data_IF_156576319924
#
_entry.id   IF_156576319924
#
_cell.length_a   1.000
_cell.length_b   1.000
_cell.length_c   1.000
_cell.angle_alpha   90.00
_cell.angle_beta   90.00
_cell.angle_gamma   90.00
#
_symmetry.space_group_name_H-M   'P 1'
#
loop_
_entity.id
_entity.type
_entity.pdbx_description
1 polymer ?
#
# COMPACT_ATOMS: atom_id res chain seq x y z
N UNK A 1 -4.04 -16.82 55.92
CA UNK A 1 -3.22 -17.76 54.72
C UNK A 1 -3.80 -17.68 53.94
N UNK A 2 -3.68 -16.51 53.14
CA UNK A 2 -4.72 -16.12 51.68
C UNK A 2 -3.84 -16.04 50.48
N UNK A 3 -3.82 -17.23 49.27
CA UNK A 3 -3.06 -16.76 48.21
C UNK A 3 -4.05 -15.63 47.40
N UNK A 4 -3.64 -14.03 46.92
CA UNK A 4 -3.84 -14.09 45.66
C UNK A 4 -2.76 -13.71 45.06
N UNK A 5 -2.82 -13.92 43.85
CA UNK A 5 -3.31 -13.62 42.80
C UNK A 5 -2.88 -12.75 42.15
N UNK A 6 -1.67 -13.81 41.44
CA UNK A 6 -0.82 -13.06 40.21
C UNK A 6 -1.93 -12.65 38.89
N UNK A 7 -2.69 -12.15 39.01
CA UNK A 7 -3.21 -11.39 37.43
C UNK A 7 -2.05 -10.50 36.71
N UNK A 8 -1.79 -11.44 36.01
CA UNK A 8 -0.51 -10.71 34.97
C UNK A 8 -1.83 -9.75 34.50
N UNK A 9 -1.32 -8.23 34.61
CA UNK A 9 -2.09 -7.28 33.45
C UNK A 9 -1.58 -8.02 32.15
N UNK A 10 -2.80 -8.02 31.29
CA UNK A 10 -2.43 -8.38 29.69
C UNK A 10 -2.25 -6.95 29.03
N UNK A 11 -1.26 -6.78 29.25
CA UNK A 11 -0.75 -5.47 28.58
C UNK A 11 -1.51 -5.37 27.09
N UNK A 12 -2.63 -4.44 27.37
CA UNK A 12 -3.24 -4.38 25.87
C UNK A 12 -2.22 -3.62 25.03
N UNK A 13 -1.62 -4.27 23.88
CA UNK A 13 -0.51 -3.84 22.94
C UNK A 13 -1.47 -2.03 23.02
N UNK A 14 -0.96 -1.16 23.21
CA UNK A 14 -1.14 0.07 22.25
C UNK A 14 -1.38 -0.27 20.72
N UNK A 15 -2.59 -0.58 20.00
CA UNK A 15 -2.12 -0.55 18.70
C UNK A 15 -2.22 1.17 18.25
N UNK A 16 -0.60 1.21 18.68
CA UNK A 16 -0.06 2.68 17.86
C UNK A 16 -0.32 2.41 16.28
N UNK A 17 -1.68 3.32 15.87
CA UNK A 17 -2.41 3.03 15.20
C UNK A 17 -1.81 3.52 13.32
N UNK A 18 -0.96 2.28 12.95
CA UNK A 18 -0.70 2.67 11.46
C UNK A 18 -2.49 3.17 11.04
N UNK A 19 -2.05 4.58 10.43
CA UNK A 19 -3.18 4.75 9.94
C UNK A 19 -3.20 4.53 8.05
N UNK A 20 -4.31 3.69 7.73
CA UNK A 20 -4.60 3.30 6.13
C UNK A 20 -5.78 4.27 5.61
N UNK A 21 -5.13 4.76 4.47
CA UNK A 21 -6.15 4.92 3.33
C UNK A 21 -6.36 4.28 2.10
N UNK A 22 -7.20 3.93 2.34
CA UNK A 22 -8.01 2.99 0.90
C UNK A 22 -8.52 3.41 -0.11
N UNK A 23 -8.38 3.90 -1.12
CA UNK A 23 -8.84 4.78 -1.93
C UNK A 23 -8.99 4.42 -3.41
N UNK A 24 -9.93 4.76 -4.01
CA UNK A 24 -10.09 5.39 -5.75
C UNK A 24 -9.66 6.25 -6.09
N UNK A 25 -9.80 7.13 -7.60
CA UNK A 25 -9.25 8.18 -8.10
C UNK A 25 -10.19 7.81 -9.80
N UNK A 26 -10.99 8.58 -9.64
CA UNK A 26 -11.88 8.68 -11.08
C UNK A 26 -12.57 7.10 -11.19
N UNK A 27 -11.57 6.31 -10.36
CA UNK A 27 -13.03 4.84 -11.15
C UNK A 27 -13.65 4.23 -9.25
N UNK A 28 -14.75 3.17 -10.05
CA UNK A 28 -15.80 2.53 -8.94
C UNK A 28 -15.32 1.34 -8.85
N UNK A 29 -14.16 0.68 -8.13
CA UNK A 29 -14.18 -0.02 -8.15
C UNK A 29 -14.25 -1.34 -6.54
N UNK A 30 -15.48 -1.07 -6.58
CA UNK A 30 -16.57 -1.23 -5.50
C UNK A 30 -15.77 -2.68 -4.69
N UNK A 31 -15.97 -3.96 -5.39
CA UNK A 31 -15.70 -5.37 -5.20
C UNK A 31 -14.04 -5.40 -4.99
N UNK A 32 -12.78 -4.66 -5.48
CA UNK A 32 -11.65 -5.44 -5.41
C UNK A 32 -11.08 -4.04 -4.28
N UNK A 33 -12.00 -2.95 -4.13
CA UNK A 33 -11.62 -1.98 -3.01
C UNK A 33 -12.07 -2.58 -1.53
N UNK A 34 -13.28 -3.55 -1.59
CA UNK A 34 -13.82 -4.13 -0.12
C UNK A 34 -12.66 -4.81 -0.09
N UNK A 35 -12.60 -6.12 -0.85
CA UNK A 35 -11.82 -6.87 -0.78
C UNK A 35 -10.33 -7.05 -0.13
N UNK A 36 -9.55 -5.78 -0.73
CA UNK A 36 -8.66 -5.48 0.15
C UNK A 36 -8.47 -4.73 1.25
N UNK A 37 -10.12 -3.84 1.57
CA UNK A 37 -10.53 -3.16 2.83
C UNK A 37 -10.65 -4.08 3.81
N UNK A 38 -10.79 -5.82 3.20
CA UNK A 38 -11.36 -6.60 4.47
C UNK A 38 -9.89 -7.60 4.88
N UNK A 39 -8.70 -7.13 4.11
CA UNK A 39 -7.22 -7.46 3.80
C UNK A 39 -6.41 -6.73 5.14
N UNK A 40 -7.04 -5.25 4.72
CA UNK A 40 -6.34 -4.13 5.60
C UNK A 40 -6.95 -4.68 7.10
N UNK A 41 -8.11 -4.32 7.43
CA UNK A 41 -8.91 -4.27 8.37
C UNK A 41 -8.53 -5.38 9.03
N UNK A 42 -8.05 -6.50 9.04
CA UNK A 42 -7.12 -7.73 9.66
C UNK A 42 -5.93 -7.26 10.27
N UNK A 43 -5.39 -6.61 10.24
CA UNK A 43 -4.03 -6.04 10.58
C UNK A 43 -4.02 -4.42 10.68
N UNK A 44 -4.93 -3.79 10.95
CA UNK A 44 -4.67 -2.69 11.19
C UNK A 44 -6.40 -1.75 11.51
N UNK A 45 -6.11 -1.17 12.59
CA UNK A 45 -7.55 -0.77 13.41
C UNK A 45 -8.03 0.77 12.72
N UNK A 46 -7.11 1.45 11.76
CA UNK A 46 -6.99 2.96 11.22
C UNK A 46 -7.37 2.41 9.79
N UNK A 47 -8.03 2.15 9.35
CA UNK A 47 -8.30 2.01 7.80
C UNK A 47 -9.69 2.96 7.36
N UNK A 48 -9.36 4.02 6.39
CA UNK A 48 -10.21 4.81 5.89
C UNK A 48 -10.79 4.51 4.52
N UNK A 49 -11.58 3.86 4.64
CA UNK A 49 -11.83 4.07 2.48
C UNK A 49 -12.72 5.02 2.01
N UNK A 50 -12.38 4.99 1.16
CA UNK A 50 -12.46 6.96 0.20
C UNK A 50 -12.61 6.75 -1.38
N UNK A 51 -13.79 6.90 -2.06
CA UNK A 51 -13.44 7.70 -3.54
C UNK A 51 -13.71 9.04 -4.01
N UNK A 52 -12.25 9.21 -4.61
CA UNK A 52 -12.12 10.80 -5.17
C UNK A 52 -12.14 10.81 -6.96
N UNK A 53 -13.14 12.07 -7.09
CA UNK A 53 -13.12 12.13 -8.80
C UNK A 53 -11.75 13.07 -8.95
N UNK A 54 -11.14 13.30 -8.42
CA UNK A 54 -10.05 14.80 -8.56
C UNK A 54 -8.59 14.29 -7.67
N UNK A 55 -7.67 14.97 -8.61
CA UNK A 55 -6.66 14.79 -8.05
C UNK A 55 -6.40 16.11 -6.66
N UNK A 56 -6.93 16.73 -6.64
CA UNK A 56 -6.89 18.21 -6.11
C UNK A 56 -7.72 17.39 -4.54
N UNK A 57 -8.49 16.69 -4.48
CA UNK A 57 -9.47 16.06 -3.79
C UNK A 57 -8.45 14.64 -2.82
N UNK A 58 -7.89 13.62 -3.60
CA UNK A 58 -7.08 12.50 -3.26
C UNK A 58 -5.71 13.72 -2.50
N UNK A 59 -5.25 14.77 -3.09
CA UNK A 59 -4.22 15.06 -2.94
C UNK A 59 -4.86 15.91 -1.48
N UNK A 60 -5.72 16.76 -1.01
CA UNK A 60 -6.26 16.79 0.19
C UNK A 60 -6.18 16.19 1.33
N UNK A 61 -6.82 14.61 0.83
CA UNK A 61 -6.94 13.92 1.96
C UNK A 61 -5.71 12.96 2.20
N UNK A 62 -4.72 13.12 1.12
CA UNK A 62 -3.24 12.59 1.87
C UNK A 62 -2.53 13.88 2.72
N UNK A 63 -2.74 14.61 2.81
CA UNK A 63 -2.55 16.13 3.87
C UNK A 63 -2.86 15.74 5.20
N UNK A 64 -3.68 14.94 5.04
CA UNK A 64 -4.27 14.21 6.73
C UNK A 64 -3.38 12.98 7.37
N UNK A 65 -2.48 13.34 6.48
CA UNK A 65 -1.44 12.05 7.25
C UNK A 65 -1.56 10.46 8.05
N UNK A 66 -1.40 9.51 6.39
CA UNK A 66 -1.54 8.05 6.23
C UNK A 66 -0.35 7.99 6.05
N UNK A 67 -0.25 6.99 7.01
CA UNK A 67 1.22 5.91 6.81
C UNK A 67 1.17 4.93 5.45
N UNK A 68 0.17 4.67 5.20
CA UNK A 68 -0.06 3.97 3.77
C UNK A 68 -1.17 4.33 2.94
N UNK A 69 -1.31 4.56 1.99
CA UNK A 69 -1.51 5.10 0.70
C UNK A 69 -1.95 4.13 -0.37
N UNK A 70 -2.83 3.22 -0.40
CA UNK A 70 -3.40 1.97 -1.35
C UNK A 70 -4.51 2.86 -2.31
N UNK A 71 -3.85 3.18 -3.37
CA UNK A 71 -4.56 4.31 -4.14
C UNK A 71 -5.08 3.01 -5.47
N UNK A 72 -6.15 3.02 -5.88
CA UNK A 72 -6.27 2.44 -7.09
C UNK A 72 -7.04 3.80 -8.55
N UNK A 73 -6.33 3.80 -9.12
CA UNK A 73 -6.53 4.70 -10.33
C UNK A 73 -5.90 4.12 -11.69
N UNK A 74 -6.64 5.21 -12.52
CA UNK A 74 -6.07 5.13 -13.84
C UNK A 74 -4.34 5.79 -13.99
N UNK A 75 -3.82 4.18 -14.94
CA UNK A 75 -2.48 5.31 -15.58
C UNK A 75 -1.78 4.99 -16.55
N UNK A 76 -1.71 6.46 -16.94
CA UNK A 76 -1.76 6.22 -19.15
C UNK A 76 -0.37 5.54 -19.08
N UNK A 77 -0.13 5.13 -20.37
CA UNK A 77 0.60 4.61 -21.24
C UNK A 77 2.16 5.57 -20.99
N UNK A 78 2.10 6.87 -20.35
CA UNK A 78 3.15 7.36 -20.32
C UNK A 78 3.43 7.66 -18.58
N UNK A 79 2.92 6.94 -17.90
CA UNK A 79 2.99 7.00 -16.18
C UNK A 79 2.36 8.22 -15.66
N UNK A 80 1.35 8.73 -16.27
CA UNK A 80 1.02 9.60 -15.50
C UNK A 80 -0.61 8.98 -14.89
N UNK A 81 -0.99 9.74 -13.35
CA UNK A 81 -2.08 8.90 -12.79
C UNK A 81 -2.83 10.38 -13.17
N UNK A 82 -4.09 9.51 -13.82
CA UNK A 82 -5.39 10.52 -14.31
C UNK A 82 -6.55 10.46 -13.42
N UNK A 83 -7.38 11.12 -13.00
CA UNK A 83 -8.74 11.88 -12.43
C UNK A 83 -9.93 10.93 -13.35
N UNK A 84 -11.38 11.42 -12.26
CA UNK A 84 -12.21 11.17 -13.12
C UNK A 84 -12.38 12.32 -14.19
N UNK A 85 -12.11 13.31 -14.24
CA UNK A 85 -12.18 14.55 -15.28
C UNK A 85 -11.23 14.66 -16.44
N UNK A 86 -10.25 13.74 -16.80
CA UNK A 86 -9.02 13.37 -16.92
C UNK A 86 -8.25 13.91 -16.86
N UNK A 87 -8.11 15.08 -16.06
CA UNK A 87 -6.73 15.29 -15.60
C UNK A 87 -5.67 15.14 -14.56
N UNK A 88 -4.32 14.98 -15.45
CA UNK A 88 -3.05 14.10 -14.99
C UNK A 88 -2.03 14.94 -13.94
N UNK A 89 -1.17 13.89 -13.29
CA UNK A 89 -0.23 14.20 -12.73
C UNK A 89 0.72 12.96 -12.92
N UNK A 90 2.24 13.75 -12.84
CA UNK A 90 3.28 12.41 -13.16
C UNK A 90 3.33 11.36 -11.85
N UNK A 91 3.30 10.61 -11.79
CA UNK A 91 3.51 9.04 -10.84
C UNK A 91 4.56 9.71 -9.71
N UNK A 92 5.61 10.14 -10.53
CA UNK A 92 6.79 10.98 -9.52
C UNK A 92 6.19 12.49 -8.50
N UNK A 93 5.23 12.90 -9.42
CA UNK A 93 4.81 14.20 -8.22
C UNK A 93 3.70 13.69 -7.82
N UNK A 94 2.82 12.71 -7.55
CA UNK A 94 1.99 11.95 -6.86
C UNK A 94 2.76 11.98 -5.44
N UNK A 95 4.21 10.83 -5.60
CA UNK A 95 5.16 10.33 -4.71
C UNK A 95 5.92 10.93 -4.00
N UNK A 96 6.21 12.42 -4.43
CA UNK A 96 6.09 13.61 -4.08
C UNK A 96 5.27 14.13 -3.09
N UNK A 97 3.92 14.17 -3.02
CA UNK A 97 3.19 15.00 -2.30
C UNK A 97 3.14 13.53 -0.96
N UNK A 98 2.95 12.24 -1.31
CA UNK A 98 3.12 11.19 0.04
C UNK A 98 3.80 11.26 0.71
N UNK A 99 5.71 11.63 -0.19
CA UNK A 99 6.59 12.02 0.57
C UNK A 99 6.60 13.38 1.47
N UNK A 100 5.85 14.14 1.11
CA UNK A 100 5.77 15.42 1.71
C UNK A 100 4.85 15.36 3.17
N UNK A 101 3.80 14.56 2.85
CA UNK A 101 3.37 13.91 3.98
C UNK A 101 3.26 13.21 4.99
N UNK A 102 4.75 12.56 5.06
CA UNK A 102 5.24 11.80 5.69
C UNK A 102 4.72 10.13 5.54
N UNK A 103 3.77 9.75 4.34
CA UNK A 103 3.42 8.36 4.05
C UNK A 103 4.73 7.71 3.51
N UNK A 104 4.04 6.28 4.35
CA UNK A 104 5.59 5.17 4.63
C UNK A 104 5.36 4.31 3.44
N UNK A 105 4.47 3.82 3.17
CA UNK A 105 3.90 3.53 1.47
C UNK A 105 2.84 3.21 1.12
N UNK A 106 3.11 4.01 -0.03
CA UNK A 106 2.50 4.21 -1.56
C UNK A 106 2.14 2.45 -2.23
N UNK A 107 1.17 2.46 -2.68
CA UNK A 107 0.76 1.47 -3.41
C UNK A 107 -0.06 1.77 -4.52
N UNK A 108 0.53 1.53 -5.78
CA UNK A 108 -0.69 1.84 -6.81
C UNK A 108 -1.22 0.59 -7.17
N UNK A 109 -2.47 0.80 -7.16
CA UNK A 109 -3.37 -0.60 -7.64
C UNK A 109 -3.84 -0.77 -8.55
N UNK A 110 -3.51 -0.15 -9.88
CA UNK A 110 -3.51 0.34 -11.73
C UNK A 110 -2.70 -1.13 -12.30
N UNK A 111 -3.58 -1.99 -12.70
CA UNK A 111 -3.23 -2.90 -13.83
C UNK A 111 -2.21 -2.54 -14.86
N UNK A 112 -0.76 -1.85 -15.29
CA UNK A 112 -0.06 -1.68 -16.36
C UNK A 112 1.07 -2.21 -16.12
N UNK A 113 2.04 -2.47 -17.17
CA UNK A 113 3.35 -2.96 -17.65
C UNK A 113 4.15 -2.14 -16.69
N UNK A 114 5.19 -2.88 -16.92
CA UNK A 114 6.45 -2.50 -16.48
C UNK A 114 7.26 -1.46 -16.27
N UNK A 115 7.28 -1.15 -17.43
CA UNK A 115 7.57 0.27 -18.15
C UNK A 115 6.88 1.07 -18.32
N UNK A 116 5.59 1.16 -18.15
CA UNK A 116 4.79 2.27 -17.92
C UNK A 116 5.04 2.74 -16.44
N UNK A 117 5.33 2.18 -15.45
CA UNK A 117 5.60 2.91 -14.00
C UNK A 117 6.95 2.83 -14.12
N UNK A 118 8.38 2.52 -14.46
CA UNK A 118 9.50 3.26 -14.74
C UNK A 118 9.65 4.32 -15.53
N UNK A 119 8.74 4.44 -16.11
CA UNK A 119 8.61 6.05 -16.88
C UNK A 119 8.25 6.85 -15.93
N UNK A 120 6.74 6.64 -15.20
CA UNK A 120 6.23 7.73 -14.49
C UNK A 120 6.25 7.96 -13.38
N UNK A 121 7.47 6.65 -12.50
CA UNK A 121 7.50 6.75 -11.14
C UNK A 121 8.76 6.69 -10.65
N UNK A 122 9.12 7.76 -10.41
CA UNK A 122 10.82 7.90 -10.06
C UNK A 122 10.95 8.67 -8.52
N UNK A 123 11.88 7.92 -8.06
CA UNK A 123 11.68 7.89 -6.78
C UNK A 123 12.61 9.33 -6.27
N UNK A 124 13.23 9.80 -6.75
CA UNK A 124 14.21 10.65 -6.86
C UNK A 124 14.92 10.96 -5.15
N UNK A 125 15.27 9.90 -5.12
CA UNK A 125 15.83 10.18 -3.42
C UNK A 125 14.58 10.26 -2.19
N UNK A 126 13.43 10.24 -2.37
CA UNK A 126 11.87 10.68 -1.26
C UNK A 126 12.14 9.26 -0.36
N UNK A 127 11.52 9.74 0.82
CA UNK A 127 11.89 8.78 1.76
C UNK A 127 10.58 7.71 2.04
N UNK A 128 10.21 6.95 0.71
CA UNK A 128 8.59 6.39 0.68
C UNK A 128 9.08 4.75 -0.07
N UNK A 129 8.20 4.38 0.70
CA UNK A 129 8.01 2.91 -0.33
C UNK A 129 7.46 2.68 -1.08
N UNK A 130 7.56 2.47 -2.28
CA UNK A 130 6.43 2.16 -3.40
C UNK A 130 6.37 0.78 -4.18
N UNK A 131 5.04 0.63 -3.90
CA UNK A 131 4.72 -1.02 -4.47
C UNK A 131 3.82 -0.54 -5.64
N UNK A 132 3.76 -1.04 -6.98
CA UNK A 132 3.33 -0.67 -8.00
C UNK A 132 2.92 -2.59 -8.79
N UNK A 133 1.27 -2.28 -9.00
CA UNK A 133 0.44 -3.63 -9.38
C UNK A 133 0.61 -3.83 -10.74
N UNK A 134 1.44 -4.78 -11.29
CA UNK A 134 1.49 -5.29 -12.57
C UNK A 134 0.26 -6.00 -13.06
N UNK A 135 -0.42 -7.51 -12.36
CA UNK A 135 -1.45 -7.91 -12.93
C UNK A 135 -1.88 -8.67 -10.97
N UNK A 136 -3.25 -8.49 -10.83
CA UNK A 136 -4.02 -8.94 -9.91
C UNK A 136 -4.85 -10.53 -10.46
N UNK A 137 -3.75 -11.12 -10.10
CA UNK A 137 -4.00 -12.78 -10.03
C UNK A 137 -5.20 -13.44 -8.61
N UNK A 138 -6.34 -13.01 -9.02
CA UNK A 138 -7.72 -13.53 -8.62
C UNK A 138 -7.15 -13.38 -6.83
N UNK A 139 -7.66 -15.04 -6.39
CA UNK A 139 -7.80 -14.86 -4.81
C UNK A 139 -5.83 -14.83 -4.48
N UNK A 140 -4.81 -15.29 -5.30
CA UNK A 140 -3.78 -15.61 -5.11
C UNK A 140 -2.78 -13.96 -4.45
N UNK A 141 -3.59 -13.04 -5.65
CA UNK A 141 -2.97 -11.19 -4.64
C UNK A 141 -3.62 -11.02 -3.19
N UNK A 142 -4.59 -11.69 -2.83
CA UNK A 142 -4.84 -11.10 -1.86
C UNK A 142 -4.57 -11.83 -0.60
N UNK A 143 -3.88 -13.46 -0.98
CA UNK A 143 -3.13 -14.51 0.03
C UNK A 143 -1.37 -13.59 -0.18
N UNK A 144 -1.51 -12.92 -1.05
CA UNK A 144 0.08 -12.12 -1.03
C UNK A 144 -0.23 -11.27 -0.40
N UNK A 145 -0.92 -9.88 -0.52
CA UNK A 145 -1.58 -8.44 0.33
C UNK A 145 -1.86 -9.22 1.29
N UNK A 146 -2.29 -10.11 1.96
CA UNK A 146 -2.29 -10.44 3.59
C UNK A 146 -0.99 -11.36 4.24
N UNK A 147 -0.69 -11.59 3.51
CA UNK A 147 1.07 -11.72 4.22
C UNK A 147 1.98 -11.07 4.77
N UNK A 148 1.81 -10.15 3.36
CA UNK A 148 2.37 -8.71 3.61
C UNK A 148 2.48 -7.74 4.81
N UNK A 149 0.70 -7.96 5.20
CA UNK A 149 0.45 -6.54 5.84
C UNK A 149 0.38 -7.61 7.30
N UNK A 150 0.61 -8.75 7.35
CA UNK A 150 0.24 -10.01 8.46
C UNK A 150 2.24 -9.72 8.95
N UNK A 151 3.34 -9.35 8.19
CA UNK A 151 4.84 -9.22 8.44
C UNK A 151 5.20 -7.39 8.75
N UNK A 152 4.18 -6.58 8.30
CA UNK A 152 4.40 -5.80 8.37
C UNK A 152 3.78 -5.49 9.49
N UNK A 153 2.49 -5.56 10.19
CA UNK A 153 1.76 -5.24 11.10
C UNK A 153 2.54 -5.66 12.45
N UNK A 154 3.47 -6.74 12.32
CA UNK A 154 4.74 -7.11 13.20
C UNK A 154 5.82 -6.57 13.01
N UNK A 155 6.09 -6.00 12.45
CA UNK A 155 6.82 -4.74 12.45
C UNK A 155 8.75 -4.83 11.49
N UNK A 156 8.08 -5.67 11.05
CA UNK A 156 9.07 -6.22 9.85
C UNK A 156 9.23 -4.73 9.03
N UNK A 157 10.40 -4.37 8.72
CA UNK A 157 10.65 -3.46 7.46
C UNK A 157 9.98 -3.90 5.56
N UNK A 158 9.44 -2.64 4.95
CA UNK A 158 9.06 -3.32 3.72
C UNK A 158 9.81 -4.17 3.11
N UNK A 159 11.57 -3.70 2.82
CA UNK A 159 12.03 -4.52 2.08
C UNK A 159 12.02 -6.22 2.86
N UNK A 160 12.53 -6.37 4.21
CA UNK A 160 12.59 -7.69 4.77
C UNK A 160 11.17 -8.68 4.28
N UNK A 161 9.96 -7.76 4.66
CA UNK A 161 8.96 -8.25 4.48
C UNK A 161 8.72 -9.05 2.90
N UNK A 162 9.04 -7.86 1.82
CA UNK A 162 8.69 -8.25 0.26
C UNK A 162 9.81 -9.10 0.16
N UNK A 163 10.68 -9.22 0.79
CA UNK A 163 11.88 -10.35 0.11
C UNK A 163 11.82 -11.80 0.83
N UNK A 164 10.88 -11.81 1.76
CA UNK A 164 10.63 -13.52 2.17
C UNK A 164 9.36 -13.73 1.28
N UNK A 165 8.55 -13.01 0.46
CA UNK A 165 7.46 -13.14 0.20
C UNK A 165 7.67 -13.55 -1.23
N UNK A 166 9.02 -13.23 -2.17
CA UNK A 166 8.96 -13.08 -3.31
C UNK A 166 10.01 -14.15 -3.27
N UNK A 167 10.15 -15.32 -4.68
CA UNK A 167 10.56 -16.39 -4.78
C UNK A 167 12.13 -15.87 -5.40
N UNK A 168 13.02 -16.49 -4.52
CA UNK A 168 14.22 -16.29 -5.00
C UNK A 168 14.76 -16.96 -6.45
N UNK A 169 14.21 -17.87 -6.74
CA UNK A 169 14.34 -18.78 -8.06
C UNK A 169 13.22 -18.51 -8.70
N UNK A 170 13.73 -18.38 -10.34
CA UNK A 170 12.65 -18.78 -11.05
C UNK A 170 11.84 -20.18 -11.12
N UNK A 171 10.94 -20.21 -10.76
CA UNK A 171 10.23 -21.62 -10.04
C UNK A 171 8.97 -21.40 -11.30
N UNK A 172 8.75 -23.20 -12.10
CA UNK A 172 7.58 -23.02 -12.98
C UNK A 172 6.17 -22.46 -12.17
N UNK A 173 6.17 -22.20 -10.73
CA UNK A 173 5.38 -21.38 -9.75
C UNK A 173 5.12 -19.94 -9.79
N UNK A 174 5.97 -19.34 -10.78
CA UNK A 174 6.29 -17.99 -10.75
C UNK A 174 4.83 -17.29 -11.49
N UNK A 175 4.33 -18.36 -12.61
CA UNK A 175 2.92 -17.77 -12.80
C UNK A 175 1.78 -17.51 -11.70
N UNK A 176 2.25 -17.87 -10.67
CA UNK A 176 1.23 -18.02 -9.61
C UNK A 176 1.28 -16.61 -8.84
N UNK A 177 1.86 -15.45 -8.54
CA UNK A 177 2.40 -14.88 -7.57
C UNK A 177 1.74 -13.60 -8.57
N UNK A 178 1.23 -12.79 -7.49
CA UNK A 178 1.04 -11.36 -8.05
C UNK A 178 1.90 -10.63 -8.64
N UNK A 179 2.13 -10.07 -9.72
CA UNK A 179 3.01 -8.99 -10.33
C UNK A 179 2.78 -8.05 -9.69
N UNK A 180 3.92 -7.25 -9.31
CA UNK A 180 3.93 -6.39 -8.19
C UNK A 180 5.86 -5.70 -8.64
N UNK A 181 5.88 -4.35 -8.59
CA UNK A 181 7.17 -3.67 -8.77
C UNK A 181 7.15 -3.46 -7.48
N UNK A 182 8.00 -3.39 -6.67
CA UNK A 182 8.74 -2.49 -5.48
C UNK A 182 10.24 -1.99 -5.56
N UNK A 183 9.84 -0.72 -5.14
CA UNK A 183 11.01 0.21 -5.02
C UNK A 183 10.84 0.77 -3.60
N UNK A 184 12.26 0.82 -2.76
CA UNK A 184 12.56 1.19 -1.63
C UNK A 184 13.06 2.42 -1.52
N UNK A 185 12.63 2.94 -1.10
CA UNK A 185 12.89 5.05 -0.80
C UNK A 185 13.18 4.95 0.67
N UNK A 186 12.98 3.68 1.82
CA UNK A 186 12.79 4.47 3.15
C UNK A 186 13.05 2.69 3.66
N UNK A 187 14.29 2.44 3.28
CA UNK A 187 14.83 0.85 4.13
C UNK A 187 14.29 0.68 5.38
N UNK A 188 14.75 1.32 5.99
CA UNK A 188 14.62 0.92 7.95
C UNK A 188 13.22 1.27 8.59
N UNK A 189 11.70 1.89 7.71
CA UNK A 189 10.68 2.15 8.21
C UNK A 189 10.00 1.16 8.56
N UNK A 190 9.22 0.59 9.49
CA UNK A 190 8.57 0.06 10.36
C UNK A 190 6.73 0.73 10.40
N UNK A 191 5.99 -0.35 9.81
CA UNK A 191 4.31 0.09 10.31
C UNK A 191 3.89 -0.15 11.27
N UNK A 192 3.62 0.07 12.16
CA UNK A 192 3.36 0.19 13.81
C UNK A 192 2.39 0.38 14.34
#
# INVERSE_FOLDING_TARGET
MGLWGLFGKRQTDEVTGTKVLLCTLGQKLGQLLHDDNISYSRFYAAVTTKGFSTIKQLSQAIEQRYDIVHLFCDVSPGGMVVDGHGNAITGTSLIEKCSDSDVKLLWIASENKAETYIKGFKLGGKHINLVMTINRNGSKFSTFLERLLSRLSRGETMPVAWAALVPQAPGPSQQDLPSCIFAAGRPGVRLR
#
